data_IF_679978606457
#
_entry.id   IF_679978606457
#
_cell.length_a   1.000
_cell.length_b   1.000
_cell.length_c   1.000
_cell.angle_alpha   90.00
_cell.angle_beta   90.00
_cell.angle_gamma   90.00
#
_symmetry.space_group_name_H-M   'P 1'
#
loop_
_entity.id
_entity.type
_entity.pdbx_description
1 polymer ?
#
# COMPACT_ATOMS: atom_id res chain seq x y z
N UNK A 1 24.06 -2.84 19.85
CA UNK A 1 23.17 -3.59 18.43
C UNK A 1 24.29 -3.70 16.93
N UNK A 2 24.29 -4.78 16.47
CA UNK A 2 24.77 -4.37 14.93
C UNK A 2 24.05 -3.57 13.94
N UNK A 3 24.98 -2.70 13.28
CA UNK A 3 24.62 -1.82 12.30
C UNK A 3 23.22 -2.53 11.55
N UNK A 4 23.70 -3.95 10.83
CA UNK A 4 23.10 -5.23 10.59
C UNK A 4 21.39 -5.12 10.58
N UNK A 5 21.30 -5.14 11.86
CA UNK A 5 19.83 -5.36 13.06
C UNK A 5 19.29 -3.84 13.38
N UNK A 6 19.96 -2.42 13.22
CA UNK A 6 19.73 -1.69 13.50
C UNK A 6 19.26 -1.14 12.25
N UNK A 7 19.51 -1.75 10.86
CA UNK A 7 18.36 -1.52 10.07
C UNK A 7 17.42 -1.75 9.38
N UNK A 8 17.83 -3.24 9.51
CA UNK A 8 16.44 -4.35 9.77
C UNK A 8 15.35 -3.29 10.18
N UNK A 9 15.43 -2.79 11.51
CA UNK A 9 14.58 -1.98 12.71
C UNK A 9 14.24 -0.98 11.97
N UNK A 10 14.93 0.04 11.36
CA UNK A 10 14.91 1.43 10.77
C UNK A 10 13.54 1.18 9.86
N UNK A 11 14.03 -0.39 8.74
CA UNK A 11 12.96 -0.34 7.91
C UNK A 11 11.58 -0.85 7.76
N UNK A 12 11.67 -1.81 9.21
CA UNK A 12 10.28 -2.29 10.29
C UNK A 12 9.57 -0.98 10.54
N UNK A 13 10.32 0.07 11.11
CA UNK A 13 9.48 1.36 11.82
C UNK A 13 9.31 1.86 10.61
N UNK A 14 9.61 2.06 9.41
CA UNK A 14 9.27 2.82 7.82
C UNK A 14 8.37 2.18 7.52
N UNK A 15 7.92 0.80 7.71
CA UNK A 15 6.74 -0.12 7.20
C UNK A 15 5.71 0.53 7.79
N UNK A 16 5.77 -0.02 9.03
CA UNK A 16 4.79 -0.04 10.09
C UNK A 16 4.56 2.11 10.23
N UNK A 17 5.10 2.83 9.93
CA UNK A 17 4.45 4.02 9.57
C UNK A 17 4.17 4.56 8.58
N UNK A 18 4.56 3.58 7.60
CA UNK A 18 3.76 3.88 5.80
C UNK A 18 2.33 3.23 6.06
N UNK A 19 2.15 2.10 6.65
CA UNK A 19 0.83 0.86 6.74
C UNK A 19 0.34 1.87 7.63
N UNK A 20 0.06 2.64 8.65
CA UNK A 20 -0.22 3.38 9.47
C UNK A 20 -0.85 4.49 8.64
N UNK A 21 0.08 5.14 8.10
CA UNK A 21 -0.54 6.86 7.14
C UNK A 21 -1.60 5.98 5.99
N UNK A 22 -1.13 4.96 5.43
CA UNK A 22 -2.38 4.00 4.75
C UNK A 22 -3.04 3.30 4.98
N UNK A 23 -3.53 3.10 6.30
CA UNK A 23 -4.64 2.55 7.23
C UNK A 23 -5.30 3.93 7.67
N UNK A 24 -4.62 5.13 8.10
CA UNK A 24 -5.23 6.05 8.71
C UNK A 24 -6.70 6.81 7.73
N UNK A 25 -7.54 7.00 8.08
CA UNK A 25 -8.84 7.56 7.11
C UNK A 25 -8.15 8.59 6.96
N UNK A 26 -7.31 10.10 7.66
CA UNK A 26 -6.93 10.65 7.43
C UNK A 26 -6.95 11.50 5.97
N UNK A 27 -6.81 10.46 5.03
CA UNK A 27 -6.46 11.02 3.58
C UNK A 27 -7.76 10.18 2.79
N UNK A 28 -8.61 11.29 2.60
CA UNK A 28 -10.20 10.93 1.85
C UNK A 28 -9.51 9.99 0.16
N UNK A 29 -9.83 9.11 -0.30
CA UNK A 29 -9.52 8.13 -1.34
C UNK A 29 -9.74 9.22 -2.54
N UNK A 30 -10.11 10.39 -2.82
CA UNK A 30 -10.18 11.25 -3.56
C UNK A 30 -9.31 11.98 -3.63
N UNK A 31 -8.49 12.54 -2.44
CA UNK A 31 -6.53 12.70 -2.72
C UNK A 31 -6.00 11.58 -3.16
N UNK A 32 -5.63 10.45 -2.72
CA UNK A 32 -5.12 9.35 -3.48
C UNK A 32 -5.39 9.66 -4.86
N UNK A 33 -6.62 9.54 -5.08
CA UNK A 33 -6.46 9.81 -6.81
C UNK A 33 -6.06 10.95 -7.43
N UNK A 34 -5.65 11.61 -7.48
CA UNK A 34 -5.19 13.31 -7.47
C UNK A 34 -3.84 13.03 -7.71
N UNK A 35 -3.07 12.45 -6.82
CA UNK A 35 -2.02 11.98 -6.62
C UNK A 35 -1.47 10.47 -7.52
N UNK A 36 -2.38 9.64 -7.83
CA UNK A 36 -2.22 8.19 -8.92
C UNK A 36 -2.86 8.61 -10.16
N UNK A 37 -3.27 9.59 -10.19
CA UNK A 37 -4.11 9.72 -11.64
C UNK A 37 -2.66 10.89 -12.44
N UNK A 38 -1.30 11.37 -11.91
CA UNK A 38 -0.51 11.70 -12.43
C UNK A 38 -0.14 10.55 -13.38
N UNK A 39 0.31 10.64 -14.49
CA UNK A 39 0.76 9.58 -15.71
C UNK A 39 1.93 8.86 -15.11
N UNK A 40 3.05 9.41 -14.07
CA UNK A 40 3.98 9.10 -14.09
C UNK A 40 3.88 7.47 -12.86
N UNK A 41 2.54 7.18 -12.40
CA UNK A 41 2.08 6.00 -11.79
C UNK A 41 2.09 4.63 -12.92
N UNK A 42 1.79 4.99 -13.85
CA UNK A 42 1.69 3.38 -14.84
C UNK A 42 3.17 3.33 -15.27
N UNK A 43 4.29 4.09 -15.54
CA UNK A 43 5.49 3.92 -15.41
C UNK A 43 6.61 3.48 -13.78
N UNK A 44 5.99 4.22 -12.61
CA UNK A 44 6.11 3.80 -11.54
C UNK A 44 5.92 2.40 -10.72
N UNK A 45 4.87 1.47 -11.69
CA UNK A 45 4.13 0.32 -11.50
C UNK A 45 5.08 -0.80 -11.77
N UNK A 46 5.44 -0.32 -13.21
CA UNK A 46 6.72 -1.55 -13.64
C UNK A 46 7.51 -1.60 -13.25
N UNK A 47 8.20 -0.65 -12.55
CA UNK A 47 9.80 -0.51 -12.13
C UNK A 47 9.34 -1.16 -10.18
N UNK A 48 8.18 -0.55 -9.95
CA UNK A 48 7.77 -0.97 -8.35
C UNK A 48 7.35 -2.52 -8.10
N UNK A 49 7.12 -3.36 -9.12
CA UNK A 49 6.95 -4.91 -9.37
C UNK A 49 8.78 -5.49 -8.95
N UNK A 50 9.53 -5.00 -9.81
CA UNK A 50 10.97 -5.41 -9.59
C UNK A 50 11.40 -4.80 -8.77
N UNK A 51 11.20 -4.21 -7.95
CA UNK A 51 12.29 -3.34 -6.98
C UNK A 51 11.09 -3.82 -5.76
N UNK A 52 9.86 -4.63 -5.49
CA UNK A 52 9.43 -5.28 -4.44
C UNK A 52 9.61 -6.31 -4.81
N UNK A 53 10.01 -7.20 -5.76
CA UNK A 53 10.53 -8.77 -5.65
C UNK A 53 11.94 -8.50 -5.18
N UNK A 54 12.85 -7.74 -6.02
CA UNK A 54 14.29 -7.54 -5.09
C UNK A 54 14.02 -7.34 -3.33
N UNK A 55 13.35 -7.07 -3.21
CA UNK A 55 13.10 -6.31 -1.80
C UNK A 55 12.57 -7.50 -0.95
N UNK A 56 11.84 -8.76 -1.55
CA UNK A 56 10.88 -9.50 -0.29
C UNK A 56 12.32 -10.26 -0.92
N UNK A 57 12.85 -10.67 -1.77
CA UNK A 57 14.36 -12.01 -1.79
C UNK A 57 15.12 -11.47 -0.88
N UNK A 58 15.49 -10.53 -0.74
CA UNK A 58 16.11 -9.65 0.24
C UNK A 58 16.00 -10.22 1.70
N UNK A 59 14.52 -9.87 2.15
CA UNK A 59 13.99 -9.70 3.40
C UNK A 59 13.97 -10.93 3.54
N UNK A 60 13.45 -12.20 2.43
CA UNK A 60 13.60 -13.83 2.85
C UNK A 60 15.06 -14.01 3.52
N UNK A 61 16.23 -13.60 2.73
CA UNK A 61 17.33 -14.09 2.72
C UNK A 61 18.33 -13.88 4.17
N UNK A 62 17.70 -12.61 4.69
CA UNK A 62 18.14 -11.94 5.91
C UNK A 62 17.06 -13.10 7.04
N UNK A 63 15.71 -13.26 6.60
CA UNK A 63 15.07 -13.99 7.29
C UNK A 63 15.32 -15.23 8.08
N UNK A 64 16.07 -16.25 6.67
CA UNK A 64 16.27 -17.33 6.62
C UNK A 64 18.23 -16.97 7.63
N UNK A 65 18.90 -16.10 7.44
CA UNK A 65 19.69 -15.79 8.06
C UNK A 65 19.52 -15.79 9.59
N UNK A 66 18.58 -15.02 10.36
CA UNK A 66 18.00 -15.09 11.04
C UNK A 66 17.42 -16.33 12.04
N UNK A 67 16.96 -17.15 11.08
CA UNK A 67 16.34 -18.73 11.59
C UNK A 67 17.82 -19.47 11.85
N UNK A 68 18.76 -19.26 11.03
CA UNK A 68 19.97 -19.89 11.11
C UNK A 68 20.72 -19.47 12.29
N UNK A 69 21.20 -18.25 12.51
CA UNK A 69 21.43 -17.85 13.49
C UNK A 69 20.98 -17.98 14.86
N UNK A 70 19.38 -18.11 14.78
CA UNK A 70 18.84 -18.47 15.99
C UNK A 70 18.68 -20.19 16.17
N UNK A 71 18.49 -21.01 15.63
CA UNK A 71 19.01 -22.06 15.27
C UNK A 71 20.59 -22.84 15.62
N UNK A 72 21.41 -22.20 15.03
CA UNK A 72 22.65 -22.32 15.63
C UNK A 72 23.04 -21.78 17.59
N UNK A 73 22.70 -20.79 17.52
CA UNK A 73 22.51 -20.47 18.83
C UNK A 73 21.74 -21.32 20.19
N UNK A 74 20.33 -21.72 19.44
CA UNK A 74 20.12 -22.80 20.31
C UNK A 74 20.47 -24.63 20.40
N UNK A 75 21.25 -24.75 19.16
CA UNK A 75 22.35 -25.80 19.33
C UNK A 75 23.23 -26.20 20.31
N UNK A 76 24.15 -24.80 19.80
CA UNK A 76 25.00 -24.51 20.66
C UNK A 76 24.75 -24.57 22.16
N UNK A 77 23.86 -23.76 22.83
CA UNK A 77 23.06 -23.60 24.03
C UNK A 77 22.87 -25.18 24.60
N UNK A 78 22.14 -25.90 24.01
CA UNK A 78 21.81 -27.40 23.93
C UNK A 78 23.03 -28.36 24.62
N UNK A 79 23.97 -28.05 23.51
CA UNK A 79 25.32 -28.99 23.81
C UNK A 79 26.18 -28.85 25.17
N UNK A 80 26.19 -27.33 25.15
CA UNK A 80 26.78 -26.57 26.72
C UNK A 80 26.52 -26.79 27.77
N UNK A 81 24.88 -27.48 28.11
CA UNK A 81 23.90 -27.55 29.15
C UNK A 81 23.74 -29.01 29.16
N UNK A 82 24.79 -29.85 28.31
CA UNK A 82 25.06 -31.37 28.10
C UNK A 82 26.29 -31.47 28.75
N UNK A 83 27.36 -30.83 28.89
CA UNK A 83 28.37 -30.65 29.59
C UNK A 83 28.84 -29.43 30.76
N UNK A 84 28.09 -30.51 32.03
CA UNK A 84 28.43 -30.33 33.22
C UNK A 84 29.47 -29.89 33.90
N UNK A 85 29.83 -28.68 33.89
CA UNK A 85 30.95 -27.65 34.70
C UNK A 85 31.93 -26.49 34.09
N UNK A 86 30.74 -25.86 34.27
CA UNK A 86 31.53 -24.00 34.53
C UNK A 86 29.88 -23.11 34.79
N UNK A 87 29.66 -22.85 36.58
CA UNK A 87 28.77 -22.09 36.83
C UNK A 87 28.38 -20.41 35.71
N UNK A 88 30.04 -20.07 35.52
CA UNK A 88 30.02 -18.60 35.36
C UNK A 88 29.78 -18.36 34.01
N UNK A 89 29.23 -18.93 32.84
CA UNK A 89 29.33 -18.94 31.46
C UNK A 89 27.98 -19.12 31.17
N UNK A 90 27.16 -19.68 32.04
CA UNK A 90 25.47 -19.77 32.07
C UNK A 90 24.35 -18.58 31.65
N UNK A 91 25.23 -17.32 32.67
CA UNK A 91 24.97 -16.23 32.34
C UNK A 91 24.69 -15.77 30.75
N UNK A 92 25.79 -15.13 30.29
CA UNK A 92 26.61 -15.01 29.53
C UNK A 92 26.11 -15.86 27.74
N UNK A 93 25.62 -16.80 27.88
CA UNK A 93 24.75 -17.39 26.54
C UNK A 93 23.33 -16.95 26.74
N UNK A 94 22.39 -17.25 27.86
CA UNK A 94 21.07 -16.80 27.61
C UNK A 94 20.81 -15.52 27.30
N UNK A 95 22.16 -14.28 27.41
CA UNK A 95 21.72 -12.90 27.16
C UNK A 95 21.74 -13.07 25.39
N UNK A 96 22.37 -14.05 24.85
CA UNK A 96 22.82 -14.01 23.17
C UNK A 96 21.57 -14.51 22.74
N UNK A 97 20.72 -15.76 23.61
CA UNK A 97 19.80 -16.22 23.04
C UNK A 97 18.49 -15.47 22.87
N UNK A 98 18.22 -14.64 23.79
CA UNK A 98 17.50 -13.40 23.47
C UNK A 98 17.43 -12.49 22.80
N UNK A 99 18.69 -11.73 22.34
CA UNK A 99 19.32 -10.92 21.34
C UNK A 99 18.76 -11.76 20.30
N UNK A 100 19.22 -13.23 19.48
CA UNK A 100 18.75 -13.97 18.36
C UNK A 100 17.39 -13.85 18.19
N UNK A 101 16.51 -13.80 18.87
CA UNK A 101 14.89 -14.40 19.42
C UNK A 101 14.59 -13.03 19.00
N UNK A 102 14.95 -11.86 19.42
CA UNK A 102 13.81 -10.38 18.64
C UNK A 102 14.77 -10.42 17.64
N UNK A 103 15.66 -10.55 17.05
CA UNK A 103 15.90 -10.48 15.51
C UNK A 103 15.21 -10.82 14.38
N UNK A 104 14.76 -12.51 14.56
CA UNK A 104 14.02 -13.32 14.12
C UNK A 104 12.72 -12.05 14.07
N UNK A 105 12.21 -12.18 15.66
CA UNK A 105 10.85 -11.26 15.15
C UNK A 105 11.15 -10.25 14.37
N UNK A 106 11.72 -9.24 14.49
CA UNK A 106 11.94 -7.99 13.59
C UNK A 106 11.66 -8.42 12.18
N UNK A 107 12.61 -9.45 12.07
CA UNK A 107 12.90 -9.91 10.42
C UNK A 107 11.57 -10.31 9.75
N UNK A 108 11.01 -11.02 10.61
CA UNK A 108 9.80 -11.98 10.60
C UNK A 108 8.47 -10.89 10.25
N UNK A 109 8.39 -9.97 11.61
CA UNK A 109 7.47 -9.13 11.05
C UNK A 109 7.30 -7.96 9.70
N UNK A 110 8.85 -7.77 9.40
CA UNK A 110 9.14 -6.90 8.28
C UNK A 110 9.04 -7.96 7.16
N UNK A 111 9.45 -8.68 7.22
CA UNK A 111 8.72 -9.46 5.54
C UNK A 111 6.97 -9.86 5.55
N UNK A 112 6.70 -9.92 7.04
CA UNK A 112 5.09 -9.58 6.76
C UNK A 112 4.28 -8.45 6.35
N UNK A 113 5.17 -7.29 7.32
CA UNK A 113 4.60 -5.71 6.93
C UNK A 113 4.56 -5.43 5.06
N UNK A 114 5.82 -5.94 5.17
CA UNK A 114 5.98 -5.84 3.43
C UNK A 114 4.95 -6.12 2.10
N UNK A 115 4.31 -7.41 2.59
CA UNK A 115 3.27 -7.81 2.10
C UNK A 115 2.10 -7.39 2.11
N UNK A 116 1.62 -7.07 3.24
CA UNK A 116 0.40 -6.20 3.64
C UNK A 116 0.50 -4.79 3.16
N UNK A 117 1.65 -4.02 2.91
CA UNK A 117 2.27 -2.78 2.34
C UNK A 117 1.74 -3.02 0.93
N UNK A 118 2.33 -4.05 0.08
CA UNK A 118 2.21 -4.22 -1.25
C UNK A 118 0.18 -4.49 -1.31
N UNK A 119 -0.31 -5.16 -0.85
CA UNK A 119 -1.66 -5.29 -0.38
C UNK A 119 -2.56 -4.27 -0.84
N UNK A 120 -1.92 -3.25 0.37
CA UNK A 120 -2.68 -2.10 0.41
C UNK A 120 -2.17 -0.95 -0.62
N UNK A 121 -0.79 -0.96 -1.16
CA UNK A 121 -0.72 -0.10 -2.36
C UNK A 121 -1.52 -0.60 -3.85
N UNK A 122 -1.84 -2.17 -4.27
CA UNK A 122 -2.53 -2.66 -5.14
C UNK A 122 -3.99 -1.98 -4.85
N UNK A 123 -4.80 -2.67 -3.57
CA UNK A 123 -5.97 -1.80 -3.00
C UNK A 123 -6.50 -0.40 -3.62
N UNK A 124 -5.22 0.03 -3.17
CA UNK A 124 -5.32 2.08 -3.21
C UNK A 124 -5.49 2.34 -4.57
N UNK A 125 -4.84 1.83 -5.32
CA UNK A 125 -4.77 2.19 -6.84
C UNK A 125 -6.04 1.00 -7.26
N UNK A 126 -6.84 0.40 -7.17
CA UNK A 126 -7.90 -0.10 -7.79
C UNK A 126 -9.06 1.00 -7.50
N UNK A 127 -9.04 1.09 -6.36
CA UNK A 127 -10.19 2.34 -5.81
C UNK A 127 -9.99 3.63 -6.32
N UNK A 128 -8.94 4.48 -6.52
CA UNK A 128 -8.54 5.12 -7.49
C UNK A 128 -8.86 4.88 -8.48
N UNK A 129 -8.53 3.88 -9.02
CA UNK A 129 -9.36 3.67 -11.02
C UNK A 129 -10.84 3.69 -10.46
N UNK A 130 -11.56 3.50 -9.82
CA UNK A 130 -12.71 3.05 -9.68
C UNK A 130 -13.52 4.11 -8.97
N UNK A 131 -12.90 5.25 -8.44
CA UNK A 131 -13.21 6.56 -8.01
C UNK A 131 -13.33 7.36 -9.80
N UNK A 132 -12.01 7.09 -10.08
CA UNK A 132 -12.00 7.80 -11.31
C UNK A 132 -12.94 7.79 -12.69
N UNK A 133 -13.33 6.34 -12.36
CA UNK A 133 -14.51 5.70 -13.43
C UNK A 133 -15.51 6.51 -12.67
N UNK A 134 -16.28 6.53 -11.55
CA UNK A 134 -17.03 7.26 -11.36
C UNK A 134 -17.51 8.38 -11.14
N UNK A 135 -16.36 9.04 -11.12
CA UNK A 135 -16.09 10.91 -11.18
C UNK A 135 -16.28 11.06 -12.39
N UNK A 136 -15.99 9.98 -13.83
CA UNK A 136 -16.08 10.46 -15.22
C UNK A 136 -17.28 9.88 -15.69
N UNK A 137 -17.73 8.68 -15.05
CA UNK A 137 -19.67 8.65 -15.34
C UNK A 137 -20.21 9.91 -14.64
N UNK A 138 -20.06 10.45 -13.41
CA UNK A 138 -20.98 11.72 -13.05
C UNK A 138 -21.21 13.33 -13.62
N UNK A 139 -19.79 13.23 -14.04
CA UNK A 139 -19.64 14.47 -15.32
C UNK A 139 -20.01 14.04 -16.19
N UNK A 140 -19.99 12.59 -16.52
CA UNK A 140 -20.43 12.80 -17.92
C UNK A 140 -21.93 12.50 -18.26
N UNK A 141 -22.54 12.06 -17.00
CA UNK A 141 -24.09 12.06 -16.73
C UNK A 141 -24.39 13.52 -16.28
N UNK A 142 -23.53 14.18 -15.63
CA UNK A 142 -24.00 15.81 -16.19
C UNK A 142 -23.97 16.61 -17.24
N UNK A 143 -22.78 16.20 -17.96
CA UNK A 143 -22.51 16.63 -19.39
C UNK A 143 -23.71 16.44 -20.31
N UNK A 144 -24.08 15.10 -19.98
CA UNK A 144 -25.10 14.92 -21.00
C UNK A 144 -26.44 15.09 -20.52
N UNK A 145 -27.26 14.94 -19.25
CA UNK A 145 -27.83 15.85 -18.32
C UNK A 145 -27.96 17.47 -19.39
N UNK A 146 -27.05 18.48 -19.04
CA UNK A 146 -26.95 19.82 -19.23
C UNK A 146 -26.87 19.72 -20.71
N UNK A 147 -26.78 18.96 -21.93
CA UNK A 147 -26.96 18.85 -23.23
C UNK A 147 -28.31 18.21 -23.57
N UNK A 148 -29.04 17.80 -22.89
CA UNK A 148 -30.25 16.73 -23.20
C UNK A 148 -31.17 18.63 -22.51
N UNK A 149 -30.80 19.14 -21.64
CA UNK A 149 -31.98 20.42 -21.12
C UNK A 149 -31.73 21.71 -21.89
N UNK A 150 -30.47 21.81 -22.26
CA UNK A 150 -30.49 22.78 -24.02
C UNK A 150 -30.90 22.25 -25.05
N UNK A 151 -31.14 20.78 -25.23
CA UNK A 151 -31.79 21.08 -26.53
C UNK A 151 -33.48 20.78 -26.17
N UNK A 152 -33.95 20.62 -24.79
CA UNK A 152 -35.31 20.95 -24.65
C UNK A 152 -35.49 22.17 -24.80
N UNK A 153 -34.84 23.12 -24.03
CA UNK A 153 -35.46 24.27 -24.23
C UNK A 153 -34.64 25.06 -25.60
N UNK A 154 -34.40 24.92 -26.53
CA UNK A 154 -34.04 25.47 -27.77
C UNK A 154 -35.56 24.57 -28.68
N UNK A 155 -36.05 23.38 -28.58
CA UNK A 155 -36.94 23.01 -28.80
C UNK A 155 -38.36 23.60 -28.44
N UNK A 156 -38.54 24.14 -26.90
CA UNK A 156 -39.51 24.54 -26.89
C UNK A 156 -39.76 26.02 -27.36
N UNK A 157 -38.27 26.57 -27.32
CA UNK A 157 -38.49 28.17 -27.88
C UNK A 157 -38.84 27.75 -29.61
N UNK A 158 -38.43 27.16 -30.14
CA UNK A 158 -38.73 26.57 -31.59
C UNK A 158 -40.35 26.56 -31.85
N UNK A 159 -40.93 25.52 -31.16
CA UNK A 159 -42.46 25.37 -31.05
C UNK A 159 -43.31 26.68 -30.80
N UNK A 160 -42.50 27.54 -29.67
CA UNK A 160 -43.10 29.07 -29.27
C UNK A 160 -43.24 29.55 -31.04
N UNK A 161 -42.59 29.63 -31.21
CA UNK A 161 -42.34 30.41 -32.79
C UNK A 161 -42.93 29.94 -33.82
N UNK A 162 -42.98 28.78 -34.06
CA UNK A 162 -43.62 28.31 -34.95
C UNK A 162 -45.11 28.19 -34.70
N UNK A 163 -45.62 28.26 -33.67
CA UNK A 163 -46.69 28.52 -33.05
C UNK A 163 -47.44 29.80 -33.07
N UNK A 164 -46.96 30.67 -32.63
CA UNK A 164 -46.84 32.45 -33.17
C UNK A 164 -47.05 32.58 -34.51
N UNK A 165 -46.04 32.25 -35.45
CA UNK A 165 -46.07 32.39 -36.79
C UNK A 165 -47.26 31.53 -37.82
N UNK A 166 -47.84 30.62 -37.15
CA UNK A 166 -49.17 29.45 -37.62
C UNK A 166 -50.06 30.60 -36.94
N UNK A 167 -50.33 31.72 -36.00
CA UNK A 167 -51.55 32.08 -35.50
C UNK A 167 -51.75 33.71 -36.29
N UNK A 168 -50.31 33.95 -36.36
CA UNK A 168 -49.72 35.51 -37.05
C UNK A 168 -50.79 35.44 -39.19
N UNK A 169 -50.37 34.23 -39.28
CA UNK A 169 -50.50 33.48 -40.56
C UNK A 169 -52.26 33.39 -40.77
N UNK A 170 -53.30 33.39 -39.71
CA UNK A 170 -54.71 33.25 -39.71
C UNK A 170 -55.57 34.21 -39.54
N UNK A 171 -54.87 35.54 -39.17
CA UNK A 171 -54.99 36.58 -39.23
C UNK A 171 -54.96 37.44 -40.73
#
# INVERSE_FOLDING_TARGET
>A
MTLQWAAVATFLYAEIGLILIFCLPFIPPQRWQKIFSFNVWGKIATFWNKAFLTIIILLIVLFLDAVREVRKYSSVHTIERSSTSRPDVYEHTQMKLFRSQRNLYISGFSLFFWLVLRRLVTLITQLAKELSNKGVLKTQAENTNKATKKFMEENEKLKRFLSAKVHCRKL
#
